data_IF_509362454758
#
_entry.id   IF_509362454758
#
_cell.length_a   1.000
_cell.length_b   1.000
_cell.length_c   1.000
_cell.angle_alpha   90.00
_cell.angle_beta   90.00
_cell.angle_gamma   90.00
#
_symmetry.space_group_name_H-M   'P 1'
#
loop_
_entity.id
_entity.type
_entity.pdbx_description
1 polymer ?
#
# COMPACT_ATOMS: atom_id res chain seq x y z
N UNK A 1 10.42 -12.13 -12.42
CA UNK A 1 8.76 -12.09 -12.41
C UNK A 1 8.49 -11.36 -11.09
N UNK A 2 7.75 -10.11 -11.32
CA UNK A 2 7.47 -9.74 -10.09
C UNK A 2 6.48 -10.11 -8.97
N UNK A 3 6.88 -10.41 -7.64
CA UNK A 3 6.13 -11.14 -6.34
C UNK A 3 5.47 -10.68 -5.71
N UNK A 4 5.38 -9.23 -6.02
CA UNK A 4 4.62 -8.71 -5.10
C UNK A 4 3.66 -7.26 -5.57
N UNK A 5 3.62 -7.82 -6.76
CA UNK A 5 2.66 -6.65 -7.43
C UNK A 5 2.41 -7.43 -9.13
N UNK A 6 1.38 -7.12 -9.85
CA UNK A 6 0.63 -7.24 -10.86
C UNK A 6 0.36 -5.97 -11.45
N UNK A 7 0.82 -5.58 -12.52
CA UNK A 7 1.12 -4.77 -13.40
C UNK A 7 -0.13 -5.30 -15.26
N UNK A 8 -0.62 -6.22 -15.53
CA UNK A 8 -1.30 -7.02 -16.01
C UNK A 8 -2.23 -6.31 -16.68
N UNK A 9 -3.33 -5.83 -15.44
CA UNK A 9 -4.79 -5.60 -15.70
C UNK A 9 -4.70 -4.10 -16.06
N UNK A 10 -3.23 -3.50 -15.48
CA UNK A 10 -3.68 -1.90 -15.73
C UNK A 10 -2.65 -1.72 -16.87
N UNK A 11 -1.89 -2.24 -17.50
CA UNK A 11 -1.05 -2.06 -18.86
C UNK A 11 -2.49 -2.07 -19.82
N UNK A 12 -2.76 -3.46 -19.62
CA UNK A 12 -4.47 -3.71 -20.84
C UNK A 12 -5.18 -2.00 -20.58
N UNK A 13 -5.43 -1.92 -19.40
CA UNK A 13 -6.65 -1.09 -19.31
C UNK A 13 -5.89 0.69 -19.68
N UNK A 14 -4.45 0.79 -19.51
CA UNK A 14 -4.09 2.05 -20.26
C UNK A 14 -3.61 2.01 -21.33
N UNK A 15 -4.21 0.88 -22.63
CA UNK A 15 -3.43 0.32 -23.61
C UNK A 15 -1.80 0.33 -23.97
N UNK A 16 -0.79 0.02 -22.99
CA UNK A 16 0.02 -0.26 -22.71
C UNK A 16 1.05 1.13 -22.91
N UNK A 17 0.14 2.28 -22.53
CA UNK A 17 0.63 3.62 -22.12
C UNK A 17 1.84 3.16 -20.63
N UNK A 18 3.04 3.00 -21.09
CA UNK A 18 4.18 2.95 -20.37
C UNK A 18 4.74 4.21 -19.69
N UNK A 19 4.06 5.47 -20.23
CA UNK A 19 4.15 6.72 -19.37
C UNK A 19 3.56 6.90 -17.95
N UNK A 20 1.78 6.73 -18.21
CA UNK A 20 1.11 6.47 -17.32
C UNK A 20 1.27 5.50 -16.01
N UNK A 21 1.72 4.07 -16.60
CA UNK A 21 2.38 3.33 -15.73
C UNK A 21 3.51 3.54 -14.80
N UNK A 22 4.17 4.26 -15.62
CA UNK A 22 5.38 4.61 -14.91
C UNK A 22 5.81 6.14 -13.92
N UNK A 23 4.60 6.65 -13.93
CA UNK A 23 4.19 8.07 -13.09
C UNK A 23 3.50 7.36 -12.08
N UNK A 24 2.80 6.34 -12.32
CA UNK A 24 2.08 5.28 -11.07
C UNK A 24 2.95 4.68 -10.08
N UNK A 25 4.11 4.34 -10.74
CA UNK A 25 4.97 3.57 -9.93
C UNK A 25 6.12 4.46 -9.31
N UNK A 26 6.37 5.64 -9.86
CA UNK A 26 7.67 6.48 -9.09
C UNK A 26 6.45 7.08 -8.18
N UNK A 27 5.03 7.53 -7.79
CA UNK A 27 4.35 7.74 -6.68
C UNK A 27 4.36 7.04 -5.99
N UNK A 28 4.01 5.57 -5.90
CA UNK A 28 4.01 4.37 -4.75
C UNK A 28 5.71 4.57 -4.13
N UNK A 29 6.39 4.58 -5.22
CA UNK A 29 8.14 4.70 -4.90
C UNK A 29 8.44 5.70 -3.61
N UNK A 30 8.06 6.83 -4.39
CA UNK A 30 8.26 8.12 -3.15
C UNK A 30 6.96 7.90 -1.94
N UNK A 31 6.04 8.38 -2.31
CA UNK A 31 4.82 8.34 -1.13
C UNK A 31 4.78 7.05 0.28
N UNK A 32 4.82 5.83 -0.58
CA UNK A 32 4.59 4.83 0.39
C UNK A 32 5.55 4.35 1.67
N UNK A 33 6.62 5.61 1.80
CA UNK A 33 7.58 5.56 3.29
C UNK A 33 6.67 6.41 4.07
N UNK A 34 6.19 7.43 3.49
CA UNK A 34 5.56 8.06 4.30
C UNK A 34 4.29 7.72 4.92
N UNK A 35 3.02 7.10 4.08
CA UNK A 35 2.28 6.57 4.50
C UNK A 35 1.99 5.80 5.30
N UNK A 36 3.26 4.83 5.36
CA UNK A 36 3.65 3.43 6.66
C UNK A 36 4.49 4.17 7.50
N UNK A 37 4.76 5.74 7.52
CA UNK A 37 5.03 6.43 8.69
C UNK A 37 3.42 6.73 9.25
N UNK A 38 3.02 7.24 8.68
CA UNK A 38 1.83 7.72 9.28
C UNK A 38 0.74 6.78 9.67
N UNK A 39 0.61 5.55 9.05
CA UNK A 39 -0.47 4.05 9.80
C UNK A 39 0.57 4.26 11.39
N UNK A 40 1.92 4.08 10.64
CA UNK A 40 2.19 3.45 12.15
C UNK A 40 2.51 4.53 13.03
N UNK A 41 2.58 5.91 12.82
CA UNK A 41 2.04 6.77 14.31
C UNK A 41 0.97 6.38 14.95
N UNK A 42 -0.14 7.00 13.88
CA UNK A 42 -1.59 6.70 14.23
C UNK A 42 -1.70 5.08 14.92
N UNK A 43 -1.54 4.02 14.41
CA UNK A 43 -1.58 2.93 15.39
C UNK A 43 -0.69 3.08 16.74
N UNK A 44 0.13 3.55 17.40
CA UNK A 44 0.99 4.02 18.21
C UNK A 44 0.13 5.00 18.99
N UNK A 45 -0.23 5.95 18.44
CA UNK A 45 -0.68 6.89 19.23
C UNK A 45 -2.14 7.00 19.89
N UNK A 46 -3.07 5.44 19.59
CA UNK A 46 -4.51 5.03 19.06
C UNK A 46 -5.31 6.12 17.86
N UNK A 47 -4.62 6.88 17.61
CA UNK A 47 -5.50 7.86 16.45
C UNK A 47 -5.83 7.13 14.98
N UNK A 48 -6.98 6.29 15.43
CA UNK A 48 -7.36 5.46 14.58
C UNK A 48 -8.31 5.73 13.39
N UNK A 49 -8.73 7.12 13.37
CA UNK A 49 -9.07 7.92 12.54
C UNK A 49 -7.73 8.32 11.46
N UNK A 50 -6.53 8.82 12.11
CA UNK A 50 -5.95 9.11 11.43
C UNK A 50 -4.99 7.54 10.49
N UNK A 51 -5.36 6.60 11.46
CA UNK A 51 -4.84 5.52 10.98
C UNK A 51 -5.68 5.01 9.71
N UNK A 52 -7.10 5.27 9.32
CA UNK A 52 -7.77 5.25 8.68
C UNK A 52 -7.95 6.12 7.43
N UNK A 53 -7.62 7.54 7.29
CA UNK A 53 -7.39 8.07 6.73
C UNK A 53 -5.93 7.89 5.67
N UNK A 54 -4.94 7.61 6.33
CA UNK A 54 -3.92 7.51 6.00
C UNK A 54 -3.77 6.18 4.71
N UNK A 55 -4.62 4.53 5.85
CA UNK A 55 -5.07 3.56 5.07
C UNK A 55 -6.04 4.11 3.50
N UNK A 56 -6.70 4.65 3.73
CA UNK A 56 -7.50 5.06 2.32
C UNK A 56 -6.71 5.68 1.38
N UNK A 57 -5.90 6.88 1.74
CA UNK A 57 -4.90 7.69 0.80
C UNK A 57 -3.88 6.63 0.03
N UNK A 58 -3.23 5.49 0.48
CA UNK A 58 -2.56 4.29 -0.06
C UNK A 58 -3.34 3.35 -0.68
N UNK A 59 -4.71 3.40 -0.88
CA UNK A 59 -5.56 2.25 -1.29
C UNK A 59 -5.67 2.25 -3.06
N UNK A 60 -6.02 3.52 -3.81
CA UNK A 60 -5.56 3.66 -5.05
C UNK A 60 -4.28 3.11 -5.66
N UNK A 61 -2.75 3.66 -4.94
CA UNK A 61 -1.73 3.36 -5.45
C UNK A 61 -1.82 1.74 -4.92
N UNK A 62 -1.95 1.13 -4.13
CA UNK A 62 -2.17 -0.68 -4.02
C UNK A 62 -2.91 -1.06 -5.11
N UNK A 63 -4.47 -0.69 -5.51
CA UNK A 63 -5.12 -1.36 -6.85
C UNK A 63 -4.49 -0.79 -8.02
N UNK A 64 -4.06 0.02 -8.14
CA UNK A 64 -3.21 0.36 -9.56
C UNK A 64 -1.76 -0.66 -10.08
N UNK A 65 -1.42 -1.00 -8.71
CA UNK A 65 -0.31 -1.76 -9.04
C UNK A 65 -0.61 -3.18 -8.76
N UNK A 66 -2.23 -3.69 -8.44
CA UNK A 66 -2.64 -5.16 -8.30
C UNK A 66 -1.98 -5.68 -6.93
N UNK A 67 -1.73 -4.92 -5.94
CA UNK A 67 -1.39 -5.57 -4.59
C UNK A 67 -2.75 -6.50 -3.83
N UNK A 68 -2.95 -7.33 -4.60
CA UNK A 68 -4.25 -8.08 -3.81
C UNK A 68 -4.00 -8.16 -2.24
N UNK A 69 -2.92 -8.80 -1.68
CA UNK A 69 -2.69 -9.46 -0.49
C UNK A 69 -2.41 -8.03 0.37
N UNK A 70 -2.60 -6.69 0.24
CA UNK A 70 -1.50 -5.72 0.66
C UNK A 70 -2.86 -4.93 0.60
N UNK A 71 -4.12 -4.70 -0.44
CA UNK A 71 -5.07 -4.08 -0.32
C UNK A 71 -6.07 -5.39 0.68
N UNK A 72 -6.16 -6.44 0.77
CA UNK A 72 -6.39 -6.96 1.99
C UNK A 72 -6.29 -6.75 2.94
N UNK A 73 -5.17 -6.55 3.69
CA UNK A 73 -4.46 -6.78 4.67
C UNK A 73 -5.12 -4.97 5.16
N UNK A 74 -4.48 -3.54 3.96
CA UNK A 74 -5.00 -2.22 4.51
C UNK A 74 -6.34 -2.65 4.50
N UNK A 75 -7.34 -3.12 4.08
CA UNK A 75 -8.67 -3.17 4.20
C UNK A 75 -9.58 -3.55 5.81
N UNK A 76 -8.60 -4.58 6.42
CA UNK A 76 -8.51 -5.34 7.71
C UNK A 76 -8.37 -3.80 8.61
N UNK A 77 -6.67 -3.48 8.29
CA UNK A 77 -6.66 -2.52 9.03
C UNK A 77 -7.56 -1.46 9.63
N UNK A 78 -8.38 -0.29 7.83
CA UNK A 78 -9.44 0.45 8.15
C UNK A 78 -10.39 -0.36 8.43
N UNK A 79 -10.85 -1.66 8.67
CA UNK A 79 -12.09 -2.07 9.04
C UNK A 79 -11.54 -2.13 10.62
N UNK A 80 -10.53 -2.44 11.23
CA UNK A 80 -10.54 -2.58 12.90
C UNK A 80 -10.21 -1.29 13.53
N UNK A 81 -9.90 0.01 12.41
CA UNK A 81 -9.70 1.33 13.07
C UNK A 81 -10.79 1.82 13.35
N UNK A 82 -12.12 1.62 11.93
CA UNK A 82 -12.94 2.30 12.46
C UNK A 82 -13.82 1.33 13.69
N UNK A 83 -14.21 -0.36 13.97
CA UNK A 83 -14.70 -0.57 14.93
C UNK A 83 -13.74 0.21 16.37
N UNK A 84 -12.94 1.14 16.32
CA UNK A 84 -12.41 1.30 17.55
C UNK A 84 -11.77 0.04 18.86
N UNK A 85 -11.11 -0.89 18.34
CA UNK A 85 -11.16 -2.12 19.38
C UNK A 85 -10.20 -2.62 19.24
N UNK A 86 -9.64 -3.06 18.20
CA UNK A 86 -8.65 -4.35 17.59
C UNK A 86 -7.38 -3.36 17.69
N UNK A 87 -6.18 -2.99 18.73
CA UNK A 87 -5.34 -2.61 18.47
C UNK A 87 -4.05 -3.64 18.46
N UNK A 88 -4.33 -4.99 18.54
CA UNK A 88 -3.82 -5.79 18.85
C UNK A 88 -3.33 -6.61 17.15
N UNK A 89 -4.22 -6.58 17.21
CA UNK A 89 -4.78 -7.28 15.16
C UNK A 89 -3.97 -6.29 14.07
N UNK A 90 -4.79 -4.86 14.81
CA UNK A 90 -4.15 -3.50 13.48
C UNK A 90 -2.47 -4.12 13.50
N UNK A 91 -1.90 -4.08 14.95
CA UNK A 91 -0.49 -3.86 14.89
C UNK A 91 0.21 -5.00 13.65
N UNK A 92 -0.79 -6.31 14.24
CA UNK A 92 -0.02 -7.65 13.26
C UNK A 92 0.07 -7.57 12.08
N UNK A 93 -1.24 -6.98 11.51
CA UNK A 93 -1.82 -7.16 10.07
C UNK A 93 -0.79 -5.81 9.51
N UNK A 94 -0.96 -4.59 10.27
CA UNK A 94 0.47 -3.50 9.95
C UNK A 94 1.65 -4.19 9.76
N UNK A 95 2.26 -5.68 10.43
CA UNK A 95 3.63 -5.47 9.96
C UNK A 95 4.10 -6.66 9.08
N UNK A 96 3.07 -7.21 8.70
CA UNK A 96 2.82 -8.04 7.26
C UNK A 96 2.74 -7.30 5.87
N UNK A 97 1.68 -6.33 6.21
CA UNK A 97 1.48 -4.65 5.31
C UNK A 97 2.46 -4.38 4.93
N UNK A 98 3.00 -3.50 5.82
CA UNK A 98 4.15 -3.03 5.70
C UNK A 98 5.71 -3.76 5.50
N UNK A 99 5.72 -4.98 5.50
CA UNK A 99 6.53 -5.99 5.25
C UNK A 99 6.69 -5.54 3.43
N UNK A 100 4.76 -6.22 3.09
CA UNK A 100 4.85 -6.78 1.30
C UNK A 100 4.95 -5.38 0.88
N UNK A 101 4.53 -3.55 1.39
CA UNK A 101 4.99 -2.80 0.47
C UNK A 101 6.56 -2.51 0.35
N UNK A 102 7.01 -3.33 1.79
CA UNK A 102 8.25 -2.42 1.45
C UNK A 102 9.00 -3.49 0.21
N UNK A 103 8.61 -4.41 0.16
CA UNK A 103 9.21 -5.74 -0.78
C UNK A 103 9.02 -4.73 -2.08
N UNK A 104 7.53 -4.90 -2.46
CA UNK A 104 6.86 -4.50 -3.39
C UNK A 104 7.82 -3.14 -4.39
N UNK A 105 8.32 -1.96 -3.35
CA UNK A 105 8.78 -1.15 -3.50
C UNK A 105 10.17 -1.42 -3.60
N UNK A 106 10.67 -2.10 -3.26
CA UNK A 106 12.39 -2.70 -3.66
C UNK A 106 12.85 -3.30 -4.78
N UNK A 107 11.29 -4.05 -4.98
CA UNK A 107 11.36 -4.70 -6.72
C UNK A 107 11.22 -4.02 -7.90
N UNK A 108 9.91 -3.06 -7.54
CA UNK A 108 9.87 -1.70 -8.60
C UNK A 108 10.99 -0.65 -8.83
N UNK A 109 11.76 -0.60 -7.85
CA UNK A 109 12.75 -0.01 -7.72
C UNK A 109 13.92 -0.89 -8.75
N UNK A 110 14.18 -1.83 -8.67
CA UNK A 110 14.73 -2.46 -9.68
C UNK A 110 14.70 -2.78 -10.79
N UNK A 111 13.23 -3.04 -10.86
CA UNK A 111 12.83 -3.94 -12.35
C UNK A 111 12.55 -2.66 -13.03
N UNK A 112 12.40 -0.88 -12.65
CA UNK A 112 12.27 0.30 -13.16
C UNK A 112 13.46 0.96 -13.08
N UNK A 113 14.18 0.85 -12.37
CA UNK A 113 15.47 1.48 -12.23
C UNK A 113 15.30 2.78 -12.10
N UNK A 114 14.72 2.86 -10.43
CA UNK A 114 13.91 3.97 -9.80
C UNK A 114 14.84 4.30 -8.05
#
# INVERSE_FOLDING_TARGET
>A
MALHYDLGPILVTYNDDQAVVKAGLVVFVDESKDWLKQIKKGINDKDYASVAESTNQLMPSLEFLGMEQAIEDASLIDKWAKEKGKTKAIKETFKIFKERVKCARKEIKKDFSL
#
